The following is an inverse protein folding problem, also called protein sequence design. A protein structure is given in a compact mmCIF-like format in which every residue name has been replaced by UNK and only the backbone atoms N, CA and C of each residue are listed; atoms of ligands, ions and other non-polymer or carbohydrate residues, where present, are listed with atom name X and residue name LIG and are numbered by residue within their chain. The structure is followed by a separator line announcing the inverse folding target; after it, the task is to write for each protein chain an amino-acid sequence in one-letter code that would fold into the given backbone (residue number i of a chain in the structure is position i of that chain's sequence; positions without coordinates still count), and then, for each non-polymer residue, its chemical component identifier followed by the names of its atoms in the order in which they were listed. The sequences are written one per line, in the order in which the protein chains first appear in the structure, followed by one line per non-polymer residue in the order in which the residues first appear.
data_IF_029371784029
#
_entry.id   IF_029371784029
#
_cell.length_a   1.000
_cell.length_b   1.000
_cell.length_c   1.000
_cell.angle_alpha   90.00
_cell.angle_beta   90.00
_cell.angle_gamma   90.00
#
_symmetry.space_group_name_H-M   'P 1'
#
loop_
_entity.id
_entity.type
_entity.pdbx_description
1 polymer ?
#
# COMPACT_ATOMS: atom_id res chain seq x y z
N UNK A 1 9.99 27.18 6.89
CA UNK A 1 9.81 26.06 5.73
C UNK A 1 9.55 24.84 6.33
N UNK A 2 9.05 23.96 6.21
CA UNK A 2 8.94 22.67 7.62
C UNK A 2 9.49 21.58 6.21
N UNK A 3 10.62 20.77 7.19
CA UNK A 3 11.59 19.92 6.81
C UNK A 3 10.83 18.95 6.13
N UNK A 4 11.14 17.83 4.85
CA UNK A 4 10.56 17.10 4.59
C UNK A 4 10.06 16.08 5.78
N UNK A 5 10.65 15.80 6.69
CA UNK A 5 11.07 14.86 7.97
C UNK A 5 9.89 15.14 8.80
N UNK A 6 9.73 16.26 9.17
CA UNK A 6 8.41 17.34 9.95
C UNK A 6 7.25 16.63 9.28
N UNK A 7 7.07 17.22 7.57
CA UNK A 7 6.27 16.69 7.78
C UNK A 7 5.54 15.65 7.12
N UNK A 8 6.27 14.69 7.20
CA UNK A 8 6.29 13.10 7.39
C UNK A 8 5.16 12.81 8.90
N UNK A 9 6.28 13.44 9.85
CA UNK A 9 6.19 12.90 11.17
C UNK A 9 4.24 13.59 11.40
N UNK A 10 4.30 14.87 10.45
CA UNK A 10 2.83 15.54 11.06
C UNK A 10 1.48 14.63 10.52
N UNK A 11 2.21 13.53 8.85
CA UNK A 11 1.05 12.30 8.61
C UNK A 11 1.41 11.25 8.76
N UNK A 12 2.14 10.85 10.19
CA UNK A 12 2.34 9.79 10.51
C UNK A 12 1.05 8.82 10.78
N UNK A 13 0.62 9.21 11.61
CA UNK A 13 -0.97 8.64 12.14
C UNK A 13 -1.82 8.32 10.92
N UNK A 14 -1.79 9.26 9.91
CA UNK A 14 -2.85 9.02 8.73
C UNK A 14 -2.04 8.31 7.83
N UNK A 15 -0.70 8.50 7.54
CA UNK A 15 -0.10 7.16 7.07
C UNK A 15 -0.29 5.58 7.72
N UNK A 16 -0.39 5.27 8.61
CA UNK A 16 -0.42 4.10 9.04
C UNK A 16 -1.86 3.60 8.93
N UNK A 17 -2.78 4.76 9.32
CA UNK A 17 -4.27 4.88 8.90
C UNK A 17 -4.03 3.67 7.31
N UNK A 18 -4.03 4.96 6.33
CA UNK A 18 -3.98 4.33 4.80
C UNK A 18 -3.31 2.73 4.59
N UNK A 19 -2.71 2.91 5.23
CA UNK A 19 -1.73 1.22 5.03
C UNK A 19 -2.48 0.20 6.03
N UNK A 20 -3.00 0.59 6.78
CA UNK A 20 -3.74 -0.52 7.89
C UNK A 20 -5.48 -0.53 6.63
N UNK A 21 -6.05 0.32 6.36
CA UNK A 21 -7.08 -0.22 5.64
C UNK A 21 -7.02 -0.92 4.13
N UNK A 22 -5.78 -0.20 3.73
CA UNK A 22 -5.27 -1.17 2.59
C UNK A 22 -4.79 -2.42 2.52
N UNK A 23 -4.21 -2.70 3.53
CA UNK A 23 -4.15 -4.01 3.83
C UNK A 23 -4.90 -4.85 4.21
N UNK A 24 -6.13 -4.30 5.01
CA UNK A 24 -7.35 -5.17 5.49
C UNK A 24 -7.74 -5.48 4.19
N UNK A 25 -8.43 -4.54 3.46
CA UNK A 25 -9.17 -4.61 1.98
C UNK A 25 -8.62 -5.45 1.10
N UNK A 26 -7.56 -5.53 0.82
CA UNK A 26 -6.19 -6.73 -0.02
C UNK A 26 -6.56 -8.15 0.98
N UNK A 27 -6.45 -8.53 2.52
CA UNK A 27 -5.97 -9.82 2.89
C UNK A 27 -7.60 -10.27 3.00
N UNK A 28 -8.99 -9.46 2.73
CA UNK A 28 -10.28 -10.21 2.56
C UNK A 28 -9.94 -10.21 1.28
N UNK A 29 -9.62 -9.71 0.19
CA UNK A 29 -9.21 -10.32 -1.36
C UNK A 29 -8.58 -11.64 -1.38
N UNK A 30 -7.69 -11.91 -1.06
CA UNK A 30 -6.88 -12.88 -0.81
C UNK A 30 -7.61 -13.90 0.07
N UNK A 31 -8.06 -14.12 0.96
CA UNK A 31 -8.53 -14.94 1.50
C UNK A 31 -9.95 -15.63 0.35
N UNK A 32 -10.45 -14.72 -0.14
CA UNK A 32 -11.64 -15.62 -1.19
C UNK A 32 -10.80 -15.22 -2.36
N UNK A 33 -9.87 -14.90 -3.22
CA UNK A 33 -9.50 -15.71 -4.47
C UNK A 33 -8.23 -16.07 -4.56
N UNK A 34 -6.95 -16.33 -3.25
CA UNK A 34 -5.50 -16.60 -3.73
C UNK A 34 -4.69 -15.43 -4.48
N UNK A 35 -5.51 -14.00 -4.98
CA UNK A 35 -5.21 -13.59 -5.62
C UNK A 35 -5.54 -12.15 -4.88
N UNK A 36 -4.92 -10.77 -5.11
CA UNK A 36 -5.47 -9.08 -5.01
C UNK A 36 -4.75 -8.10 -6.10
N UNK A 37 -6.19 -7.63 -6.35
CA UNK A 37 -6.31 -6.62 -7.78
C UNK A 37 -7.32 -5.71 -7.33
N UNK A 38 -6.59 -4.35 -7.55
CA UNK A 38 -7.35 -3.27 -7.13
C UNK A 38 -6.97 -1.93 -6.98
N UNK A 39 -7.79 -1.12 -7.37
CA UNK A 39 -7.37 0.26 -7.49
C UNK A 39 -7.65 0.91 -6.23
N UNK A 40 -6.64 1.35 -5.16
CA UNK A 40 -6.69 2.01 -4.18
C UNK A 40 -6.89 3.79 -3.92
N UNK A 41 -8.38 4.61 -4.10
CA UNK A 41 -7.95 5.56 -3.96
C UNK A 41 -7.80 6.23 -2.78
N UNK A 42 -6.39 6.77 -2.72
CA UNK A 42 -6.29 7.66 -1.38
C UNK A 42 -7.14 8.49 -0.79
N UNK A 43 -7.71 8.26 0.97
CA UNK A 43 -7.92 9.06 1.20
C UNK A 43 -7.68 9.84 2.21
N UNK A 44 -6.99 9.44 2.90
CA UNK A 44 -6.10 9.73 4.16
C UNK A 44 -4.82 10.51 4.68
N UNK A 45 -4.21 10.44 3.48
CA UNK A 45 -2.80 11.39 2.74
C UNK A 45 -2.70 12.17 1.99
N UNK A 46 -2.03 12.49 1.73
CA UNK A 46 -2.15 14.17 0.69
C UNK A 46 -1.23 12.91 -0.24
N UNK A 47 -1.91 13.02 -1.90
CA UNK A 47 -1.14 12.14 -3.02
C UNK A 47 0.43 12.09 -3.01
N UNK A 48 1.63 13.20 -2.39
CA UNK A 48 2.91 13.35 -2.24
C UNK A 48 3.57 12.19 -1.26
N UNK A 49 2.72 11.61 -0.70
CA UNK A 49 2.87 10.72 0.49
C UNK A 49 2.38 9.15 -0.50
N UNK A 50 1.78 8.82 -1.41
CA UNK A 50 0.89 7.72 -2.12
C UNK A 50 2.09 6.80 -2.27
N UNK A 51 3.33 6.98 -2.77
CA UNK A 51 4.33 6.37 -2.77
C UNK A 51 4.94 5.70 -1.97
N UNK A 52 4.82 6.27 -0.88
CA UNK A 52 5.90 5.77 0.48
C UNK A 52 4.77 4.79 1.29
N UNK A 53 3.48 5.29 0.92
CA UNK A 53 2.52 4.38 1.43
C UNK A 53 2.15 2.97 0.69
N UNK A 54 2.41 2.95 -0.83
CA UNK A 54 2.21 1.82 -1.48
C UNK A 54 3.49 1.28 -1.07
N UNK A 55 4.83 1.96 -0.75
CA UNK A 55 5.93 0.91 -0.44
C UNK A 55 5.89 0.37 0.95
N UNK A 56 5.10 0.84 1.68
CA UNK A 56 5.08 0.39 3.37
C UNK A 56 3.98 -0.86 3.42
N UNK A 57 3.10 -0.68 2.59
CA UNK A 57 2.19 -1.59 2.13
C UNK A 57 2.82 -2.92 1.51
N UNK A 58 3.58 -2.82 0.34
CA UNK A 58 4.30 -3.74 -0.12
C UNK A 58 5.59 -4.48 0.53
N UNK A 59 6.43 -3.51 1.79
CA UNK A 59 7.25 -4.26 2.83
C UNK A 59 5.94 -5.43 3.59
N UNK A 60 4.85 -4.92 3.82
CA UNK A 60 4.09 -5.76 5.30
C UNK A 60 3.85 -6.97 4.29
N UNK A 61 3.42 -6.80 2.95
CA UNK A 61 2.94 -8.18 2.53
C UNK A 61 4.32 -9.16 2.29
N UNK A 62 5.04 -8.18 1.82
CA UNK A 62 6.57 -9.61 1.51
C UNK A 62 6.81 -10.13 2.91
N UNK A 63 6.60 -9.47 4.30
CA UNK A 63 6.60 -10.08 5.04
C UNK A 63 6.24 -11.50 5.27
N UNK A 64 4.83 -10.98 5.00
CA UNK A 64 4.15 -12.17 4.86
C UNK A 64 3.81 -13.44 3.75
N UNK A 65 4.72 -13.46 3.07
CA UNK A 65 5.19 -13.73 1.91
C UNK A 65 4.48 -13.63 0.38
N UNK A 66 3.90 -12.42 0.45
CA UNK A 66 3.47 -12.18 -1.09
C UNK A 66 3.83 -11.06 -1.46
N UNK A 67 4.19 -11.29 -2.66
CA UNK A 67 4.93 -10.43 -3.75
C UNK A 67 3.90 -9.22 -4.19
N UNK A 68 3.79 -8.09 -4.15
CA UNK A 68 3.44 -6.75 -4.55
C UNK A 68 3.92 -6.06 -5.46
N UNK A 69 3.10 -5.60 -6.59
CA UNK A 69 3.51 -4.74 -7.49
C UNK A 69 2.56 -4.05 -7.24
N UNK A 70 2.51 -2.48 -7.77
CA UNK A 70 2.09 -1.14 -7.55
C UNK A 70 2.90 -0.52 -8.38
N UNK A 71 1.48 0.70 -8.71
CA UNK A 71 1.44 1.67 -9.42
C UNK A 71 0.77 2.89 -9.02
N UNK A 72 1.79 4.05 -8.72
CA UNK A 72 0.75 5.23 -8.34
C UNK A 72 0.46 6.20 -9.47
N UNK A 73 -0.73 6.40 -9.75
CA UNK A 73 -1.55 6.61 -10.56
C UNK A 73 -2.16 8.10 -10.14
N UNK A 74 -1.07 9.17 -10.04
CA UNK A 74 -1.33 11.02 -10.06
C UNK A 74 -2.67 11.39 -10.91
N UNK A 75 -3.30 10.45 -11.77
CA UNK A 75 -4.38 11.61 -12.14
C UNK A 75 -5.18 11.14 -11.61
N UNK A 76 -5.79 9.60 -11.06
CA UNK A 76 -7.20 9.19 -10.21
C UNK A 76 -7.09 9.51 -8.99
N UNK A 77 -5.70 9.87 -8.51
CA UNK A 77 -5.34 9.95 -7.00
C UNK A 77 -5.20 8.77 -6.03
N UNK A 78 -4.98 7.62 -6.87
CA UNK A 78 -4.92 6.43 -7.06
C UNK A 78 -3.92 5.66 -6.93
N UNK A 79 -4.02 4.52 -5.85
CA UNK A 79 -2.49 3.29 -5.85
C UNK A 79 -3.07 2.09 -6.62
N UNK A 80 -2.67 1.97 -7.86
CA UNK A 80 -2.66 0.23 -8.04
C UNK A 80 -2.01 -0.65 -7.26
N UNK A 81 -2.64 -1.40 -6.97
CA UNK A 81 -1.88 -2.94 -5.85
C UNK A 81 -2.15 -4.41 -7.27
N UNK A 82 -0.99 -4.82 -7.58
CA UNK A 82 -1.29 -6.07 -7.82
C UNK A 82 -0.74 -7.35 -6.72
N UNK A 83 -1.46 -7.95 -6.49
CA UNK A 83 -0.67 -8.83 -5.17
C UNK A 83 -0.94 -10.57 -5.46
N UNK A 84 0.19 -11.55 -5.36
CA UNK A 84 -0.18 -12.73 -5.78
C UNK A 84 1.15 -13.60 -4.97
N UNK A 85 0.86 -14.83 -4.72
CA UNK A 85 1.93 -15.79 -3.47
C UNK A 85 3.45 -15.52 -4.23
N UNK A 86 4.13 -15.40 -3.21
CA UNK A 86 5.78 -15.35 -3.86
C UNK A 86 5.84 -17.06 -4.19
N UNK A 87 6.81 -16.49 -5.51
CA UNK A 87 6.95 -17.78 -6.62
C UNK A 87 8.51 -18.07 -5.45
N UNK A 88 8.99 -17.39 -4.87
CA UNK A 88 10.59 -17.79 -3.68
C UNK A 88 9.86 -18.61 -2.51
N UNK A 89 8.71 -18.38 -2.36
CA UNK A 89 8.29 -19.26 -0.83
C UNK A 89 7.29 -20.50 -1.41
N UNK A 90 7.78 -20.93 -2.77
CA UNK A 90 7.36 -22.48 -3.16
C UNK A 90 8.31 -23.42 -3.43
N UNK A 91 9.92 -23.31 -2.66
CA UNK A 91 10.81 -24.21 -2.79
C UNK A 91 11.09 -24.53 -0.96
#
# INVERSE_FOLDING_TARGET
MISARDFIKKYETQVDQEVTDILQDISEELSSSGSASGEWEVRHIPMSLAALTAQLVSNELEKMGWECNYEVRELSEAIEFNVYLSVRNLV
#
